data_IF_357417047151
#
_entry.id   IF_357417047151
#
_cell.length_a   1.000
_cell.length_b   1.000
_cell.length_c   1.000
_cell.angle_alpha   90.00
_cell.angle_beta   90.00
_cell.angle_gamma   90.00
#
_symmetry.space_group_name_H-M   'P 1'
#
loop_
_entity.id
_entity.type
_entity.pdbx_description
1 polymer ?
#
# COMPACT_ATOMS: atom_id res chain seq x y z
N UNK A 1 11.63 -4.36 7.50
CA UNK A 1 10.41 -4.24 6.84
C UNK A 1 9.80 -5.20 6.95
N UNK A 2 8.34 -5.48 7.96
CA UNK A 2 7.54 -6.18 7.86
C UNK A 2 6.49 -6.25 6.96
N UNK A 3 6.31 -7.43 5.37
CA UNK A 3 5.32 -7.26 4.69
C UNK A 3 4.49 -7.37 4.37
N UNK A 4 3.52 -8.22 5.64
CA UNK A 4 2.62 -8.83 6.05
C UNK A 4 2.03 -7.74 6.85
N UNK A 5 2.72 -6.70 7.90
CA UNK A 5 2.35 -5.94 8.51
C UNK A 5 2.40 -4.31 7.69
N UNK A 6 3.18 -4.29 6.30
CA UNK A 6 3.21 -3.08 5.31
C UNK A 6 1.66 -3.51 5.02
N UNK A 7 1.59 -4.59 4.28
CA UNK A 7 0.30 -4.80 3.71
C UNK A 7 -0.83 -4.17 4.28
N UNK A 8 -1.16 -4.95 5.68
CA UNK A 8 -1.73 -4.26 6.62
C UNK A 8 -2.51 -3.58 6.75
N UNK A 9 -0.93 -2.13 7.08
CA UNK A 9 -0.69 -1.01 6.64
C UNK A 9 -2.06 -0.57 5.79
N UNK A 10 -1.54 -0.82 4.01
CA UNK A 10 -2.44 -0.17 3.54
C UNK A 10 -3.48 -0.61 3.59
N UNK A 11 -3.90 -1.55 3.31
CA UNK A 11 -5.21 -2.08 3.19
C UNK A 11 -6.19 -1.74 5.02
N UNK A 12 -5.57 -1.21 6.17
CA UNK A 12 -6.45 -0.55 7.04
C UNK A 12 -7.00 0.53 6.94
N UNK A 13 -6.33 1.52 6.15
CA UNK A 13 -6.33 2.97 6.03
C UNK A 13 -7.06 3.23 4.69
N UNK A 14 -7.13 2.33 3.60
CA UNK A 14 -7.96 2.32 3.12
C UNK A 14 -8.96 1.67 3.04
N UNK A 15 -9.37 0.89 3.80
CA UNK A 15 -10.71 0.42 4.27
C UNK A 15 -11.35 1.02 5.34
N UNK A 16 -10.51 2.32 6.03
CA UNK A 16 -10.76 3.03 7.09
C UNK A 16 -11.26 4.41 5.92
N UNK A 17 -11.17 4.62 4.70
CA UNK A 17 -11.88 5.71 3.68
C UNK A 17 -10.46 6.63 3.34
N UNK A 18 -9.11 6.20 4.13
CA UNK A 18 -8.08 6.93 3.86
C UNK A 18 -7.02 6.72 2.52
N UNK A 19 -6.79 7.30 1.81
CA UNK A 19 -5.63 7.29 1.00
C UNK A 19 -4.04 7.48 1.23
N UNK A 20 -3.36 6.04 1.38
CA UNK A 20 -2.29 6.31 2.24
C UNK A 20 -1.58 6.57 0.73
N UNK A 21 -0.20 7.39 1.02
CA UNK A 21 0.57 7.40 -0.39
C UNK A 21 2.30 7.02 0.35
N UNK A 22 3.09 7.04 -0.20
CA UNK A 22 4.06 6.63 -0.05
C UNK A 22 5.29 7.04 0.84
N UNK A 23 4.74 8.60 0.62
CA UNK A 23 6.14 9.37 1.33
C UNK A 23 5.27 8.84 2.90
N UNK A 24 4.32 8.15 3.52
CA UNK A 24 3.75 8.33 4.76
C UNK A 24 4.45 7.31 5.16
N UNK A 25 5.42 6.32 4.50
CA UNK A 25 5.47 4.87 4.68
C UNK A 25 7.24 4.88 4.61
N UNK A 26 7.80 5.98 4.17
CA UNK A 26 9.25 6.36 3.94
C UNK A 26 9.69 5.05 2.83
N UNK A 27 8.64 5.06 1.73
CA UNK A 27 8.99 4.42 0.65
C UNK A 27 9.65 5.29 -0.95
N UNK A 28 10.14 5.00 -1.55
CA UNK A 28 10.24 5.08 -2.89
C UNK A 28 9.48 4.67 -3.91
N UNK A 29 8.99 5.62 -4.61
CA UNK A 29 7.42 5.31 -5.63
C UNK A 29 7.46 3.99 -6.24
N UNK A 30 9.11 3.22 -6.82
CA UNK A 30 8.99 2.11 -7.03
C UNK A 30 8.69 1.13 -6.30
N UNK A 31 9.13 1.03 -5.06
CA UNK A 31 8.68 0.11 -4.00
C UNK A 31 7.34 0.35 -3.47
N UNK A 32 6.86 1.35 -3.72
CA UNK A 32 5.40 1.53 -3.25
C UNK A 32 3.80 1.03 -4.38
N UNK A 33 4.48 1.23 -6.01
CA UNK A 33 4.10 0.59 -6.95
C UNK A 33 4.32 -0.93 -6.92
N UNK A 34 5.38 -1.41 -6.90
CA UNK A 34 5.24 -3.11 -6.49
C UNK A 34 4.81 -3.99 -5.78
N UNK A 35 4.59 -3.20 -4.84
CA UNK A 35 3.81 -3.76 -2.98
C UNK A 35 2.27 -3.53 -3.61
N UNK A 36 1.70 -2.34 -4.31
CA UNK A 36 0.35 -1.93 -4.54
C UNK A 36 0.10 -3.24 -5.99
N UNK A 37 0.95 -3.29 -6.78
CA UNK A 37 0.44 -4.11 -7.80
C UNK A 37 0.70 -5.74 -7.15
N UNK A 38 1.71 -6.04 -6.08
CA UNK A 38 1.24 -7.38 -5.54
C UNK A 38 0.16 -7.57 -4.89
N UNK A 39 -0.50 -6.13 -4.49
CA UNK A 39 -1.61 -6.63 -3.90
C UNK A 39 -2.53 -6.87 -4.66
N UNK A 40 -3.13 -6.01 -5.54
CA UNK A 40 -3.92 -6.19 -6.56
C UNK A 40 -3.84 -7.29 -7.44
N UNK A 41 -2.58 -8.00 -7.75
CA UNK A 41 -2.22 -9.13 -8.23
C UNK A 41 -2.67 -10.26 -7.79
N UNK A 42 -2.85 -10.29 -6.07
CA UNK A 42 -3.22 -11.30 -5.16
C UNK A 42 -4.79 -11.44 -4.65
N UNK A 43 -5.68 -9.77 -5.20
CA UNK A 43 -6.91 -9.70 -5.09
C UNK A 43 -6.74 -8.91 -3.56
N UNK A 44 -5.60 -8.66 -3.49
CA UNK A 44 -6.37 -7.70 -1.54
C UNK A 44 -7.20 -6.67 -1.86
N UNK A 45 -6.96 -5.98 -2.83
CA UNK A 45 -7.46 -4.66 -3.33
C UNK A 45 -7.65 -4.53 -4.67
N UNK A 46 -8.63 -3.54 -5.39
CA UNK A 46 -8.85 -3.41 -6.43
C UNK A 46 -9.10 -1.45 -6.72
N UNK A 47 -8.26 -1.73 -8.06
CA UNK A 47 -8.76 -0.16 -8.25
C UNK A 47 -7.93 0.82 -8.29
N UNK A 48 -6.64 0.05 -7.79
CA UNK A 48 -4.99 1.06 -7.99
C UNK A 48 -4.68 1.44 -9.69
N UNK A 49 -4.19 2.37 -9.71
CA UNK A 49 -3.69 2.72 -11.54
C UNK A 49 -2.39 2.87 -10.72
N UNK A 50 -1.51 2.73 -11.59
CA UNK A 50 -0.05 2.39 -11.88
C UNK A 50 0.37 3.31 -12.96
N UNK A 51 1.10 4.29 -12.83
CA UNK A 51 1.22 5.31 -14.46
C UNK A 51 2.95 4.57 -14.68
N UNK A 52 3.61 4.46 -15.20
CA UNK A 52 4.90 4.20 -16.28
C UNK A 52 5.40 5.36 -17.04
N UNK A 53 6.99 5.85 -16.59
CA UNK A 53 7.25 6.98 -18.23
C UNK A 53 7.39 5.97 -19.32
N UNK A 54 7.74 6.48 -20.75
CA UNK A 54 7.90 6.02 -21.82
C UNK A 54 9.20 5.36 -21.75
N UNK A 55 9.42 4.46 -22.81
CA UNK A 55 10.90 3.77 -22.55
C UNK A 55 11.53 4.68 -23.55
N UNK A 56 11.64 6.08 -23.53
CA UNK A 56 12.62 6.90 -24.30
C UNK A 56 13.08 7.73 -23.25
N UNK A 57 12.61 8.02 -22.38
CA UNK A 57 13.22 8.78 -21.14
C UNK A 57 14.09 8.72 -20.24
N UNK A 58 14.96 9.62 -19.95
CA UNK A 58 15.69 9.30 -19.22
C UNK A 58 15.71 9.70 -17.69
N UNK A 59 14.80 8.46 -17.10
CA UNK A 59 14.53 8.41 -15.79
C UNK A 59 15.28 7.55 -14.94
N UNK A 60 15.66 7.79 -14.02
CA UNK A 60 16.54 6.77 -12.85
C UNK A 60 15.48 5.57 -12.10
N UNK A 61 13.97 6.53 -12.17
CA UNK A 61 13.22 5.72 -11.82
C UNK A 61 11.76 5.25 -13.29
N UNK A 62 11.38 4.34 -13.10
CA UNK A 62 10.28 3.59 -13.95
C UNK A 62 9.07 3.82 -13.99
N UNK A 63 8.44 4.46 -12.76
CA UNK A 63 7.52 4.37 -12.12
C UNK A 63 6.99 6.19 -12.19
N UNK A 64 5.97 6.62 -13.20
CA UNK A 64 5.61 8.00 -12.73
C UNK A 64 4.66 8.20 -11.89
N UNK A 65 3.96 7.38 -11.38
CA UNK A 65 2.79 7.92 -10.16
C UNK A 65 1.68 6.90 -10.19
N UNK A 66 1.30 6.80 -9.09
CA UNK A 66 0.26 5.82 -8.36
C UNK A 66 -1.00 6.54 -8.11
N UNK A 67 -1.86 6.17 -8.49
CA UNK A 67 -3.61 6.56 -7.86
C UNK A 67 -4.33 5.70 -7.17
N UNK A 68 -4.49 6.13 -5.99
CA UNK A 68 -5.65 4.82 -5.04
C UNK A 68 -7.19 5.65 -4.87
N UNK A 69 -7.43 6.44 -5.74
CA UNK A 69 -9.02 7.21 -5.19
C UNK A 69 -10.24 6.35 -5.57
N UNK A 70 -9.85 5.31 -6.61
CA UNK A 70 -10.82 3.99 -6.72
C UNK A 70 -10.35 3.11 -5.58
N UNK A 71 -9.60 3.55 -4.72
CA UNK A 71 -9.01 1.72 -4.51
C UNK A 71 -9.91 1.58 -3.47
N UNK A 72 -10.11 0.13 -3.26
CA UNK A 72 -11.02 -0.54 -2.44
C UNK A 72 -10.59 -2.15 -2.23
N UNK A 73 -11.15 -2.53 -0.99
CA UNK A 73 -10.87 -3.80 -0.78
C UNK A 73 -12.01 -4.91 -1.07
N UNK A 74 -11.32 -5.98 -1.42
CA UNK A 74 -11.73 -7.38 -2.17
C UNK A 74 -12.41 -8.17 -0.59
N UNK A 75 -13.16 -9.10 -0.88
CA UNK A 75 -13.05 -10.04 0.34
C UNK A 75 -12.04 -11.00 1.01
N UNK A 76 -11.18 -10.90 -0.06
CA UNK A 76 -9.63 -11.87 0.35
C UNK A 76 -8.74 -10.35 1.27
N UNK A 77 -9.14 -8.81 0.70
CA UNK A 77 -8.58 -7.80 1.56
C UNK A 77 -8.97 -8.29 3.22
N UNK A 78 -10.50 -7.86 3.05
CA UNK A 78 -10.87 -7.92 4.46
C UNK A 78 -10.41 -9.31 5.29
N UNK A 79 -10.76 -10.51 4.40
CA UNK A 79 -10.33 -11.89 5.38
C UNK A 79 -8.80 -11.74 5.68
N UNK A 80 -8.18 -11.13 4.61
CA UNK A 80 -6.62 -10.59 5.77
C UNK A 80 -6.12 -9.85 6.82
N UNK A 81 -7.23 -8.73 6.41
CA UNK A 81 -7.16 -7.95 8.05
C UNK A 81 -8.03 -8.75 8.94
N UNK A 82 -9.33 -9.82 8.53
CA UNK A 82 -9.27 -10.01 9.78
C UNK A 82 -8.80 -11.24 10.57
N UNK A 83 -7.70 -12.06 9.70
CA UNK A 83 -6.77 -12.96 10.13
C UNK A 83 -5.71 -12.17 11.26
N UNK A 84 -4.98 -10.73 10.67
CA UNK A 84 -3.96 -10.17 11.68
C UNK A 84 -4.63 -9.26 12.33
N UNK A 85 -5.76 -9.21 12.77
CA UNK A 85 -6.73 -8.73 13.58
C UNK A 85 -6.11 -7.90 14.77
N UNK A 86 -5.22 -9.09 15.37
CA UNK A 86 -4.54 -8.37 16.85
C UNK A 86 -3.85 -7.61 16.58
N UNK A 87 -3.13 -7.15 15.52
CA UNK A 87 -1.80 -5.78 14.93
C UNK A 87 -3.02 -4.34 14.81
N UNK A 88 -4.64 -4.61 14.93
CA UNK A 88 -5.14 -3.38 15.39
C UNK A 88 -4.88 -2.73 17.10
N UNK A 89 -4.45 -3.82 18.06
CA UNK A 89 -4.13 -3.56 19.26
C UNK A 89 -2.75 -2.39 19.09
N UNK A 90 -1.83 -2.17 18.20
CA UNK A 90 -0.56 -2.00 18.07
C UNK A 90 -0.61 -1.08 16.72
N UNK A 91 -0.96 -1.30 15.85
CA UNK A 91 -1.43 -0.30 14.72
C UNK A 91 -1.96 0.88 15.22
N UNK A 92 -1.37 2.62 15.17
CA UNK A 92 -2.28 3.43 15.89
C UNK A 92 -2.92 4.54 14.62
N UNK A 93 -2.42 3.73 13.39
CA UNK A 93 -3.11 4.43 12.34
C UNK A 93 -1.77 5.26 11.53
N UNK A 94 -1.87 5.81 10.00
CA UNK A 94 -1.01 6.08 9.73
C UNK A 94 0.50 6.94 10.11
N UNK A 95 0.11 8.02 10.94
CA UNK A 95 0.99 9.04 11.48
C UNK A 95 2.48 8.36 12.28
N UNK A 96 1.92 7.10 12.63
CA UNK A 96 2.75 6.27 13.36
C UNK A 96 3.46 5.34 12.98
N UNK A 97 3.24 5.15 11.23
CA UNK A 97 3.29 3.78 10.61
C UNK A 97 4.70 3.33 10.30
N UNK A 98 6.03 4.43 10.35
CA UNK A 98 7.06 4.34 10.34
C UNK A 98 7.76 3.41 11.44
N UNK A 99 7.12 3.99 12.71
CA UNK A 99 7.88 3.25 14.00
C UNK A 99 7.39 2.27 14.10
N UNK A 100 5.94 2.01 13.78
CA UNK A 100 5.13 0.94 14.14
C UNK A 100 6.15 -1.12 13.10
N UNK A 101 6.56 -0.46 12.01
CA UNK A 101 7.07 -1.01 10.65
C UNK A 101 8.71 -1.04 10.83
N UNK A 102 9.18 0.08 12.05
CA UNK A 102 10.87 -0.22 12.19
C UNK A 102 11.25 0.11 11.28
N UNK A 103 10.87 1.31 10.60
CA UNK A 103 11.54 1.82 9.36
C UNK A 103 11.81 3.30 9.36
#
# INVERSE_FOLDING_TARGET
>A
MDKEKLMYSILFEINNGRIPNHIDYNLELFMWAEILDTMEYYGYVKGITISYFEDDEWYDETVHSVVLNSAHLTNVGLEFLEKNIVWIKTYSGIANVNEWLEI
#
